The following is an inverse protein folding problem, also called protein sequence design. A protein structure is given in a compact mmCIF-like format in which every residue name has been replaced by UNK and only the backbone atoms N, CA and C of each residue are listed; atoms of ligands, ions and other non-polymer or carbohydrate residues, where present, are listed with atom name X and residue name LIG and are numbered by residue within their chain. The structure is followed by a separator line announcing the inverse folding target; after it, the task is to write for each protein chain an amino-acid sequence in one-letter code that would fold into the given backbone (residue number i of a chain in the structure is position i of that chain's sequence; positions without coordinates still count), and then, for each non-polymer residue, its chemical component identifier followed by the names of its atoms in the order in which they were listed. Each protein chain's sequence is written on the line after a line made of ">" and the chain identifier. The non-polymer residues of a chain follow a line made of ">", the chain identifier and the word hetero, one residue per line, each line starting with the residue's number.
data_IF_487200188176
#
_entry.id   IF_487200188176
#
_cell.length_a   1.000
_cell.length_b   1.000
_cell.length_c   1.000
_cell.angle_alpha   90.00
_cell.angle_beta   90.00
_cell.angle_gamma   90.00
#
_symmetry.space_group_name_H-M   'P 1'
#
loop_
_entity.id
_entity.type
_entity.pdbx_description
1 polymer ?
#
# COMPACT_ATOMS: atom_id res chain seq x y z
N UNK A 1 -2.08 23.71 2.29
CA UNK A 1 -2.44 22.21 1.62
C UNK A 1 -2.06 21.20 2.13
N UNK A 2 -3.22 20.67 2.07
CA UNK A 2 -2.68 19.14 2.97
C UNK A 2 -1.96 18.45 2.15
N UNK A 3 -0.62 17.81 2.27
CA UNK A 3 0.11 16.76 1.02
C UNK A 3 -0.23 15.48 1.65
N UNK A 4 -0.17 14.80 0.33
CA UNK A 4 -0.82 13.62 0.40
C UNK A 4 0.25 12.82 -0.57
N UNK A 5 0.80 11.33 0.13
CA UNK A 5 1.64 10.83 -0.86
C UNK A 5 1.39 9.35 -0.90
N UNK A 6 1.55 8.82 -1.89
CA UNK A 6 0.72 7.34 -2.58
C UNK A 6 2.49 6.60 -2.65
N UNK A 7 2.03 5.51 -1.89
CA UNK A 7 2.96 4.33 -1.96
C UNK A 7 2.51 3.34 -2.85
N UNK A 8 2.99 2.69 -3.58
CA UNK A 8 2.71 1.60 -4.21
C UNK A 8 3.58 0.65 -3.85
N UNK A 9 3.25 -0.52 -2.38
CA UNK A 9 3.97 -1.33 -1.91
C UNK A 9 4.10 -2.82 -2.47
N UNK A 10 3.32 -3.34 -3.65
CA UNK A 10 3.56 -4.05 -4.25
C UNK A 10 2.55 -4.01 -5.72
N UNK A 11 3.26 -5.28 -6.15
CA UNK A 11 2.30 -5.50 -7.64
C UNK A 11 2.05 -6.99 -8.29
N UNK A 12 2.17 -7.74 -6.77
CA UNK A 12 1.07 -8.54 -6.76
C UNK A 12 -0.56 -8.65 -6.44
N UNK A 13 -1.27 -10.00 -7.32
CA UNK A 13 -2.76 -9.60 -7.60
C UNK A 13 -3.01 -10.56 -7.67
N UNK A 14 -3.93 -11.27 -6.94
CA UNK A 14 -5.32 -13.04 -7.26
C UNK A 14 -5.76 -12.59 -8.14
N UNK A 15 -6.10 -11.71 -9.64
CA UNK A 15 -6.87 -11.41 -10.20
C UNK A 15 -6.49 -11.07 -11.18
N UNK A 16 -6.52 -11.20 -12.57
CA UNK A 16 -6.14 -10.55 -14.00
C UNK A 16 -7.22 -10.18 -14.62
N UNK A 17 -7.96 -8.94 -13.78
CA UNK A 17 -8.81 -7.91 -14.82
C UNK A 17 -8.82 -7.49 -15.88
N UNK A 18 -9.46 -7.75 -17.01
CA UNK A 18 -9.11 -6.90 -18.53
C UNK A 18 -8.97 -5.68 -18.50
N UNK A 19 -9.58 -4.96 -17.66
CA UNK A 19 -9.74 -3.51 -17.68
C UNK A 19 -8.40 -3.32 -16.81
N UNK A 20 -7.54 -3.71 -16.44
CA UNK A 20 -6.66 -3.55 -15.31
C UNK A 20 -5.40 -2.95 -16.07
N UNK A 21 -4.91 -1.59 -15.79
CA UNK A 21 -4.15 -1.36 -16.18
C UNK A 21 -2.77 -0.92 -15.90
N UNK A 22 -2.04 -2.07 -15.13
CA UNK A 22 -1.30 -3.02 -14.47
C UNK A 22 -0.72 -4.06 -15.14
N UNK A 23 -1.94 -4.22 -15.93
CA UNK A 23 -1.99 -6.38 -16.45
C UNK A 23 -0.83 -6.19 -17.55
N UNK A 24 -0.90 -5.16 -18.57
CA UNK A 24 0.29 -5.23 -19.34
C UNK A 24 1.77 -5.10 -18.94
N UNK A 25 2.18 -4.55 -18.02
CA UNK A 25 3.33 -4.27 -17.20
C UNK A 25 3.63 -6.18 -16.95
N UNK A 26 4.72 -6.21 -16.51
CA UNK A 26 5.22 -7.68 -16.47
C UNK A 26 5.71 -7.76 -15.04
N UNK A 27 4.36 -8.29 -14.54
CA UNK A 27 4.27 -8.44 -12.72
C UNK A 27 5.39 -9.49 -12.86
N UNK A 28 6.29 -8.42 -11.51
CA UNK A 28 7.70 -9.41 -10.87
C UNK A 28 7.19 -10.41 -9.47
N UNK A 29 6.19 -10.19 -8.85
CA UNK A 29 5.62 -10.36 -8.02
C UNK A 29 6.81 -9.60 -6.39
N UNK A 30 6.63 -8.28 -6.43
CA UNK A 30 7.47 -7.89 -5.78
C UNK A 30 6.84 -7.25 -4.69
N UNK A 31 7.43 -7.00 -3.30
CA UNK A 31 7.01 -6.79 -2.24
C UNK A 31 7.63 -5.93 -1.71
N UNK A 32 7.45 -4.52 -1.44
CA UNK A 32 8.41 -3.37 -0.64
C UNK A 32 8.91 -4.48 0.94
N UNK A 33 10.01 -4.00 1.25
CA UNK A 33 10.23 -4.35 2.73
C UNK A 33 9.84 -3.53 3.39
N UNK A 34 9.41 -3.52 4.73
CA UNK A 34 9.33 -2.94 5.58
C UNK A 34 10.28 -1.82 6.14
N UNK A 35 11.15 -2.60 6.43
CA UNK A 35 12.83 -1.38 6.66
C UNK A 35 12.34 -0.09 5.31
N UNK A 36 12.41 -0.66 3.87
CA UNK A 36 12.48 0.83 3.27
C UNK A 36 11.42 1.44 3.24
N UNK A 37 9.96 1.07 3.24
CA UNK A 37 8.80 1.33 4.17
C UNK A 37 8.86 2.53 5.05
N UNK A 38 9.62 1.99 6.24
CA UNK A 38 9.67 3.16 7.12
C UNK A 38 10.41 4.53 7.10
N UNK A 39 11.55 3.73 6.07
CA UNK A 39 11.89 4.97 5.81
C UNK A 39 12.06 5.93 5.21
N UNK A 40 10.92 5.76 4.12
CA UNK A 40 9.91 6.64 3.01
C UNK A 40 9.10 7.32 4.75
N UNK A 41 8.34 6.36 4.82
CA UNK A 41 7.01 6.94 5.85
C UNK A 41 7.93 7.98 6.56
N UNK A 42 9.12 8.10 7.52
CA UNK A 42 9.76 8.75 8.54
C UNK A 42 10.38 10.18 7.23
N UNK A 43 10.63 10.04 6.17
CA UNK A 43 11.05 11.00 5.28
C UNK A 43 10.49 11.82 5.10
N UNK A 44 8.87 10.98 4.70
CA UNK A 44 7.27 11.99 4.13
C UNK A 44 7.17 13.09 5.58
N UNK A 45 7.22 11.89 6.65
CA UNK A 45 6.60 13.09 7.84
C UNK A 45 7.69 14.00 8.11
N UNK A 46 9.11 13.89 7.90
CA UNK A 46 9.80 15.77 7.91
C UNK A 46 9.90 16.05 6.95
N UNK A 47 8.51 16.02 6.09
CA UNK A 47 8.30 16.76 4.65
C UNK A 47 7.12 17.40 4.99
N UNK A 48 6.37 16.83 6.29
CA UNK A 48 5.01 17.66 6.80
C UNK A 48 3.93 16.83 5.98
N UNK A 49 4.15 15.84 4.71
CA UNK A 49 3.00 14.74 4.55
C UNK A 49 2.27 14.39 5.81
N UNK A 50 1.29 14.49 5.60
CA UNK A 50 0.03 14.06 7.00
C UNK A 50 -0.76 12.77 6.37
N UNK A 51 -1.26 12.72 5.37
CA UNK A 51 -1.81 11.87 4.57
C UNK A 51 -0.97 10.64 3.64
N UNK A 52 -1.50 9.06 3.70
CA UNK A 52 -0.89 8.50 2.75
C UNK A 52 -2.10 7.54 2.20
N UNK A 53 -1.46 7.42 1.41
CA UNK A 53 -2.51 6.21 0.14
C UNK A 53 -1.91 5.13 0.02
N UNK A 54 -1.57 4.12 1.00
CA UNK A 54 -1.20 2.98 0.97
C UNK A 54 -1.72 1.78 -0.49
N UNK A 55 -0.79 2.36 -1.20
CA UNK A 55 -2.20 1.45 -2.66
C UNK A 55 -0.81 0.14 -3.30
N UNK A 56 -1.52 -0.36 -4.42
CA UNK A 56 -0.31 -1.51 -5.34
C UNK A 56 -0.87 -1.03 -6.48
N UNK A 57 -0.04 -2.08 -7.02
CA UNK A 57 -0.08 -2.35 -8.82
C UNK A 57 -0.55 -3.12 -9.25
N UNK A 58 -1.82 -4.11 -7.59
CA UNK A 58 -1.95 -5.69 -7.84
C UNK A 58 -3.30 -4.96 -6.78
N UNK A 59 -3.21 -6.19 -5.95
CA UNK A 59 -4.27 -6.08 -4.71
C UNK A 59 -3.19 -5.56 -3.46
N UNK A 60 -3.29 -4.70 -2.76
CA UNK A 60 -2.67 -4.50 -1.30
C UNK A 60 -2.67 -5.93 -0.49
N UNK A 61 -3.78 -6.00 -0.34
CA UNK A 61 -4.14 -7.49 0.66
C UNK A 61 -3.09 -8.67 0.43
N UNK A 62 -2.24 -8.76 -1.15
CA UNK A 62 -1.61 -9.93 -1.12
C UNK A 62 0.08 -9.41 -0.54
N UNK A 63 0.40 -8.29 -0.20
CA UNK A 63 1.48 -7.77 0.34
C UNK A 63 1.01 -8.60 1.67
N UNK A 64 2.53 -9.76 2.13
CA UNK A 64 2.92 -10.23 3.34
C UNK A 64 2.55 -9.53 4.41
N UNK A 65 2.69 -8.24 4.39
CA UNK A 65 3.19 -7.17 5.52
C UNK A 65 2.10 -6.21 5.31
N UNK A 66 1.58 -6.05 4.95
CA UNK A 66 0.03 -5.17 4.73
C UNK A 66 -0.21 -4.54 6.35
N UNK A 67 -0.68 -5.77 6.53
CA UNK A 67 -1.04 -4.99 8.49
C UNK A 67 -0.16 -4.44 9.09
N UNK A 68 0.92 -4.89 9.05
CA UNK A 68 2.65 -3.94 9.95
C UNK A 68 2.44 -2.71 9.30
N UNK A 69 2.52 -2.56 7.92
CA UNK A 69 2.96 -1.48 6.97
C UNK A 69 1.91 -0.15 7.43
N UNK A 70 0.12 -0.77 7.29
CA UNK A 70 -0.68 -0.03 8.03
C UNK A 70 -0.64 0.68 9.24
N UNK A 71 -0.91 -0.50 10.43
CA UNK A 71 0.01 0.40 11.81
C UNK A 71 1.03 0.78 11.86
N UNK A 72 2.14 0.86 11.29
CA UNK A 72 3.45 1.84 11.44
C UNK A 72 2.82 3.14 10.86
N UNK A 73 2.20 3.22 9.77
CA UNK A 73 2.03 4.89 9.11
C UNK A 73 0.90 5.57 10.01
N UNK A 74 -0.22 4.67 10.56
CA UNK A 74 -1.01 5.08 11.47
C UNK A 74 -0.49 5.71 12.72
N UNK A 75 0.66 4.83 13.57
CA UNK A 75 1.49 5.55 14.68
C UNK A 75 2.17 6.30 14.28
N UNK A 76 2.33 6.66 13.32
CA UNK A 76 3.06 8.36 12.65
C UNK A 76 2.50 8.84 12.25
N UNK A 77 1.36 8.92 13.05
CA UNK A 77 0.09 9.95 12.49
C UNK A 77 0.05 10.47 11.23
N UNK A 78 -0.05 9.68 10.03
CA UNK A 78 -0.48 9.58 9.14
C UNK A 78 -1.89 9.38 8.91
N UNK A 79 -2.10 9.96 8.47
CA UNK A 79 -3.96 9.93 8.10
C UNK A 79 -3.99 8.58 6.87
N UNK A 80 -4.39 7.65 6.68
CA UNK A 80 -4.77 6.85 5.05
C UNK A 80 -5.83 6.58 5.34
N UNK A 81 -6.30 7.64 3.80
CA UNK A 81 -7.59 8.00 3.18
C UNK A 81 -8.28 6.89 2.08
N UNK A 82 -7.55 5.95 1.97
CA UNK A 82 -8.51 4.97 1.43
C UNK A 82 -7.58 3.40 1.30
N UNK A 83 -8.62 2.55 1.14
CA UNK A 83 -7.55 1.28 0.70
C UNK A 83 -8.79 0.41 -0.57
N UNK A 84 -7.73 0.75 -1.31
CA UNK A 84 -8.22 -0.04 -2.40
C UNK A 84 -7.58 -1.76 -2.90
N UNK A 85 -9.01 -2.27 -2.98
CA UNK A 85 -8.80 -3.86 -2.83
C UNK A 85 -10.01 -4.26 -3.89
N UNK A 86 -9.90 -6.02 -3.89
CA UNK A 86 -10.96 -6.59 -4.75
C UNK A 86 -11.74 -6.93 -4.00
N UNK A 87 -11.84 -7.05 -2.41
CA UNK A 87 -12.51 -7.00 -1.37
C UNK A 87 -12.50 -8.97 -0.60
N UNK A 88 -11.80 -9.92 -1.80
CA UNK A 88 -11.72 -11.58 -2.11
C UNK A 88 -10.82 -11.64 -0.66
N UNK A 89 -9.88 -11.16 -0.41
CA UNK A 89 -9.07 -11.26 0.93
C UNK A 89 -9.14 -10.30 2.45
N UNK A 90 -10.70 -9.45 2.55
CA UNK A 90 -11.31 -9.04 3.35
C UNK A 90 -11.52 -9.79 4.80
N UNK A 91 -11.91 -11.07 4.66
CA UNK A 91 -11.99 -11.97 5.99
C UNK A 91 -10.47 -12.62 6.13
N UNK A 92 -9.36 -11.87 6.15
CA UNK A 92 -8.17 -12.85 6.27
C UNK A 92 -7.63 -11.65 7.06
N UNK A 93 -8.11 -9.94 6.82
CA UNK A 93 -7.28 -8.85 6.98
C UNK A 93 -8.69 -8.29 8.65
N UNK A 94 -9.83 -8.45 8.49
CA UNK A 94 -10.80 -8.11 9.61
C UNK A 94 -10.75 -9.08 10.70
N UNK A 95 -10.36 -9.96 11.21
CA UNK A 95 -10.33 -10.89 12.29
C UNK A 95 -9.61 -10.56 13.19
#
# INVERSE_FOLDING_TARGET
>A
MDKIAVIHITDKCNLQCPCCLWIHNKRTNSEMSMNDFKIIVNYLKNKNYNRLMLQSEGEVLMHSQYREMFDYAINKRLYIDQMVTNGLLLNKFIK
#
